data_IF_039506511255
#
_entry.id   IF_039506511255
#
_cell.length_a   1.000
_cell.length_b   1.000
_cell.length_c   1.000
_cell.angle_alpha   90.00
_cell.angle_beta   90.00
_cell.angle_gamma   90.00
#
_symmetry.space_group_name_H-M   'P 1'
#
loop_
_entity.id
_entity.type
_entity.pdbx_description
1 polymer ?
#
# COMPACT_ATOMS: atom_id res chain seq x y z
N UNK A 1 6.73 -5.49 -15.91
CA UNK A 1 7.94 -4.92 -15.09
C UNK A 1 6.40 -5.31 -13.46
N UNK A 2 7.53 -5.05 -12.41
CA UNK A 2 6.85 -5.69 -11.13
C UNK A 2 7.51 -4.13 -10.15
N UNK A 3 6.67 -4.07 -9.33
CA UNK A 3 7.28 -3.31 -8.05
C UNK A 3 6.85 -3.50 -6.53
N UNK A 4 7.18 -3.29 -5.92
CA UNK A 4 6.77 -3.55 -4.13
C UNK A 4 6.51 -2.32 -3.63
N UNK A 5 5.43 -2.15 -2.98
CA UNK A 5 4.84 -0.49 -2.28
C UNK A 5 4.57 -1.10 -0.81
N UNK A 6 5.06 -0.90 0.31
CA UNK A 6 4.26 -0.89 1.28
C UNK A 6 3.88 0.02 1.64
N UNK A 7 2.90 -0.31 2.31
CA UNK A 7 1.62 0.53 3.09
C UNK A 7 1.24 0.39 4.39
N UNK A 8 0.95 1.07 5.38
CA UNK A 8 0.60 1.46 6.43
C UNK A 8 -0.50 1.93 6.69
N UNK A 9 -0.80 1.61 8.51
CA UNK A 9 -2.40 1.79 8.66
C UNK A 9 -2.40 2.06 10.43
N UNK A 10 -2.35 3.12 10.86
CA UNK A 10 -3.04 3.76 12.15
C UNK A 10 -3.73 4.09 12.16
N UNK A 11 -4.28 3.66 13.63
CA UNK A 11 -6.19 4.14 14.17
C UNK A 11 -6.20 6.09 13.88
N UNK A 12 -6.58 6.21 13.22
CA UNK A 12 -6.81 7.55 12.73
C UNK A 12 -7.90 8.35 13.75
N UNK A 13 -7.20 9.45 14.19
CA UNK A 13 -7.97 10.54 14.21
C UNK A 13 -8.69 11.52 13.19
N UNK A 14 -10.21 10.99 13.13
CA UNK A 14 -10.68 11.76 11.90
C UNK A 14 -10.32 12.91 11.22
N UNK A 15 -9.83 12.84 9.75
CA UNK A 15 -9.24 13.89 9.48
C UNK A 15 -8.02 14.26 9.18
N UNK A 16 -6.68 13.37 9.62
CA UNK A 16 -5.10 13.04 9.02
C UNK A 16 -5.22 12.71 7.87
N UNK A 17 -4.14 13.22 6.69
CA UNK A 17 -4.14 12.74 5.66
C UNK A 17 -2.29 12.42 6.45
N UNK A 18 -2.33 10.81 6.28
CA UNK A 18 -1.37 10.47 6.55
C UNK A 18 -0.46 10.01 5.40
N UNK A 19 0.87 10.08 5.42
CA UNK A 19 1.91 9.87 4.13
C UNK A 19 1.75 7.61 4.46
N UNK A 20 0.33 7.03 4.31
CA UNK A 20 0.79 5.39 4.24
C UNK A 20 0.66 4.48 3.70
N UNK A 21 2.00 5.29 2.21
CA UNK A 21 2.23 4.77 0.97
C UNK A 21 1.04 4.65 -0.11
N UNK A 22 -0.25 4.47 0.26
CA UNK A 22 -1.61 4.61 -0.41
C UNK A 22 -1.47 6.13 -1.73
N UNK A 23 -0.78 7.30 -1.48
CA UNK A 23 -0.38 7.97 -2.50
C UNK A 23 0.46 7.12 -3.99
N UNK A 24 1.20 6.47 -3.23
CA UNK A 24 2.64 6.16 -4.76
C UNK A 24 1.54 4.91 -5.31
N UNK A 25 1.07 3.83 -4.51
CA UNK A 25 0.26 3.00 -4.99
C UNK A 25 -0.90 3.02 -6.16
N UNK A 26 -1.75 4.62 -5.83
CA UNK A 26 -2.38 5.03 -6.49
C UNK A 26 -2.43 5.55 -7.83
N UNK A 27 -0.86 6.65 -7.88
CA UNK A 27 -0.65 7.15 -8.84
C UNK A 27 -0.06 6.14 -9.48
N UNK A 28 0.92 4.81 -9.49
CA UNK A 28 1.18 3.97 -10.80
C UNK A 28 -0.10 3.14 -10.95
N UNK A 29 -1.87 3.37 -10.34
CA UNK A 29 -2.51 2.62 -11.10
C UNK A 29 -3.40 3.90 -11.63
N UNK A 30 -3.36 4.95 -11.68
CA UNK A 30 -3.52 5.80 -12.75
C UNK A 30 -2.44 6.16 -13.70
N UNK A 31 -1.44 5.52 -13.75
CA UNK A 31 -0.55 5.43 -15.13
C UNK A 31 -0.92 3.90 -15.74
N UNK A 32 -1.84 3.05 -15.28
CA UNK A 32 -2.23 1.84 -15.96
C UNK A 32 -1.36 0.86 -15.24
N UNK A 33 -0.53 0.84 -14.39
CA UNK A 33 -0.51 -0.68 -13.27
C UNK A 33 -1.67 -1.37 -13.29
N UNK A 34 -1.36 -2.74 -12.56
CA UNK A 34 -2.50 -3.04 -12.04
C UNK A 34 -1.46 -3.94 -10.77
N UNK A 35 -2.98 -4.27 -9.54
CA UNK A 35 -2.43 -4.97 -8.68
C UNK A 35 -2.06 -6.56 -8.41
N UNK A 36 -1.10 -6.92 -8.32
CA UNK A 36 -0.49 -8.48 -8.72
C UNK A 36 -1.13 -9.08 -7.43
N UNK A 37 -0.84 -8.80 -5.89
CA UNK A 37 -1.17 -9.33 -4.92
C UNK A 37 -0.90 -8.08 -3.60
N UNK A 38 -1.57 -8.18 -2.66
CA UNK A 38 -1.30 -7.95 -1.26
C UNK A 38 -1.33 -8.78 -0.16
N UNK A 39 -0.41 -8.54 0.43
CA UNK A 39 -0.31 -9.53 1.80
C UNK A 39 0.14 -8.11 2.64
N UNK A 40 -0.87 -8.39 4.29
CA UNK A 40 -0.83 -7.96 5.55
C UNK A 40 0.44 -8.72 6.58
N UNK A 41 1.32 -7.70 6.48
CA UNK A 41 2.35 -8.50 7.68
C UNK A 41 1.86 -7.54 9.47
N UNK A 42 2.34 -8.63 9.61
CA UNK A 42 1.79 -8.23 11.51
C UNK A 42 2.80 -7.30 11.80
N UNK A 43 2.48 -6.35 12.52
CA UNK A 43 2.99 -4.97 13.12
C UNK A 43 3.53 -5.36 14.85
N UNK A 44 4.41 -6.47 15.27
CA UNK A 44 4.60 -6.82 16.12
C UNK A 44 3.04 -6.82 17.25
N UNK A 45 3.01 -6.68 18.23
CA UNK A 45 1.45 -6.39 19.08
C UNK A 45 1.25 -5.41 18.95
N UNK A 46 0.73 -4.57 17.71
CA UNK A 46 0.04 -3.17 18.06
C UNK A 46 -1.42 -4.08 17.67
N UNK A 47 -2.37 -3.25 18.30
CA UNK A 47 -3.66 -3.48 18.04
C UNK A 47 -3.80 -2.23 17.20
N UNK A 48 -3.06 -1.42 17.04
CA UNK A 48 -4.23 -0.44 16.38
C UNK A 48 -3.28 0.20 14.97
N UNK A 49 -2.42 -0.97 14.78
CA UNK A 49 -1.63 -0.45 13.66
C UNK A 49 -1.48 -1.69 13.04
N UNK A 50 -1.64 -1.18 11.25
CA UNK A 50 -1.24 -2.37 10.85
C UNK A 50 -0.17 -2.03 9.37
N UNK A 51 0.11 -3.23 8.97
CA UNK A 51 1.07 -3.19 7.49
C UNK A 51 0.58 -3.88 6.49
N UNK A 52 1.22 -3.33 5.17
CA UNK A 52 1.35 -4.56 4.13
C UNK A 52 2.15 -4.17 3.42
N UNK A 53 2.65 -5.24 2.17
CA UNK A 53 3.00 -5.00 1.25
C UNK A 53 1.62 -5.18 0.13
N UNK A 54 2.02 -4.07 -1.37
CA UNK A 54 1.59 -4.53 -2.20
C UNK A 54 2.67 -4.29 -3.65
N UNK A 55 2.14 -5.89 -3.61
CA UNK A 55 2.81 -5.77 -5.62
C UNK A 55 2.12 -5.37 -6.97
N UNK A 56 2.64 -4.40 -7.18
CA UNK A 56 1.86 -3.92 -8.01
C UNK A 56 2.76 -4.05 -9.76
N UNK A 57 1.94 -4.42 -11.17
CA UNK A 57 2.58 -5.11 -12.24
C UNK A 57 2.29 -3.95 -13.31
N UNK A 58 3.35 -3.88 -13.98
CA UNK A 58 2.83 -3.54 -15.60
C UNK A 58 3.04 -4.39 -16.82
N UNK A 59 2.29 -4.83 -17.50
CA UNK A 59 2.57 -5.16 -18.88
C UNK A 59 3.38 -4.35 -19.64
N UNK A 60 4.33 -4.92 -20.15
CA UNK A 60 5.37 -3.85 -21.44
C UNK A 60 5.69 -4.81 -22.53
N UNK A 61 4.09 -5.48 -22.63
CA UNK A 61 3.90 -6.18 -24.22
C UNK A 61 2.89 -5.48 -24.74
#
# INVERSE_FOLDING_TARGET
MEKIIWVRSNIKALGSKEDDGLDIVNKHLEEGWKVKHISACAVGDSIISGQAYIVIEKDTN
#
